data_IF_601436680328
#
_entry.id   IF_601436680328
#
_cell.length_a   1.000
_cell.length_b   1.000
_cell.length_c   1.000
_cell.angle_alpha   90.00
_cell.angle_beta   90.00
_cell.angle_gamma   90.00
#
_symmetry.space_group_name_H-M   'P 1'
#
loop_
_entity.id
_entity.type
_entity.pdbx_description
1 polymer ?
#
# COMPACT_ATOMS: atom_id res chain seq x y z
N UNK A 1 34.81 -8.97 14.15
CA UNK A 1 34.05 -9.83 13.17
C UNK A 1 32.88 -8.79 12.73
N UNK A 2 32.84 -7.99 12.06
CA UNK A 2 31.68 -7.50 11.52
C UNK A 2 30.61 -8.72 11.16
N UNK A 3 29.51 -8.49 11.95
CA UNK A 3 28.33 -9.27 12.09
C UNK A 3 27.66 -8.77 10.87
N UNK A 4 27.53 -9.99 10.03
CA UNK A 4 26.90 -9.98 8.66
C UNK A 4 25.06 -9.89 9.35
N UNK A 5 24.64 -8.56 8.81
CA UNK A 5 23.38 -8.56 8.94
C UNK A 5 22.96 -9.17 6.99
N UNK A 6 21.68 -10.03 7.51
CA UNK A 6 21.15 -10.52 6.25
C UNK A 6 19.31 -11.08 6.37
N UNK A 7 18.62 -10.65 5.46
CA UNK A 7 17.47 -10.84 5.78
C UNK A 7 17.41 -12.26 4.29
N UNK A 8 17.34 -13.33 5.60
CA UNK A 8 17.04 -14.86 4.78
C UNK A 8 15.25 -15.28 4.95
N UNK A 9 14.70 -16.02 3.90
CA UNK A 9 13.31 -16.58 3.51
C UNK A 9 13.71 -17.68 3.56
N UNK A 10 13.25 -18.86 4.80
CA UNK A 10 13.39 -20.33 4.52
C UNK A 10 11.42 -20.52 3.89
N UNK A 11 11.71 -21.02 3.05
CA UNK A 11 10.39 -21.66 2.51
C UNK A 11 9.87 -23.35 2.06
N UNK A 12 9.47 -23.43 2.76
CA UNK A 12 8.56 -24.71 2.56
C UNK A 12 7.69 -25.07 1.39
N UNK A 13 8.46 -25.75 -0.30
CA UNK A 13 7.54 -25.73 -0.62
C UNK A 13 6.68 -26.70 -0.89
N UNK A 14 6.29 -27.81 0.06
CA UNK A 14 5.32 -28.68 0.27
C UNK A 14 4.42 -28.16 0.34
N UNK A 15 4.36 -27.52 1.52
CA UNK A 15 3.15 -27.08 2.08
C UNK A 15 2.91 -25.85 1.23
N UNK A 16 3.75 -24.91 1.10
CA UNK A 16 3.16 -23.48 0.16
C UNK A 16 4.21 -23.84 -1.15
N UNK A 17 3.54 -24.55 -1.99
CA UNK A 17 3.29 -24.59 -3.68
C UNK A 17 3.42 -22.96 -4.21
N UNK A 18 4.64 -22.90 -4.72
CA UNK A 18 4.97 -21.17 -5.19
C UNK A 18 5.26 -21.44 -6.74
N UNK A 19 4.32 -20.31 -7.65
CA UNK A 19 4.56 -20.27 -8.91
C UNK A 19 6.23 -19.43 -9.10
N UNK A 20 6.85 -19.53 -10.31
CA UNK A 20 7.74 -19.35 -10.47
C UNK A 20 8.13 -17.45 -10.05
N UNK A 21 6.92 -17.23 -10.54
CA UNK A 21 6.12 -15.55 -10.41
C UNK A 21 6.76 -15.02 -8.85
N UNK A 22 6.17 -16.09 -8.26
CA UNK A 22 6.03 -15.79 -6.76
C UNK A 22 7.69 -15.72 -5.77
N UNK A 23 8.12 -17.03 -6.57
CA UNK A 23 9.22 -16.99 -6.12
C UNK A 23 10.63 -15.59 -6.48
N UNK A 24 10.25 -15.18 -7.57
CA UNK A 24 10.81 -13.84 -8.07
C UNK A 24 10.47 -12.84 -7.63
N UNK A 25 9.51 -12.59 -6.74
CA UNK A 25 9.25 -11.79 -6.04
C UNK A 25 9.46 -11.38 -4.58
N UNK A 26 10.39 -12.98 -4.02
CA UNK A 26 10.95 -13.41 -2.65
C UNK A 26 12.29 -12.97 -3.25
N UNK A 27 12.93 -13.30 -3.81
CA UNK A 27 14.03 -13.03 -4.40
C UNK A 27 14.36 -11.21 -4.47
N UNK A 28 13.35 -10.97 -4.73
CA UNK A 28 13.47 -8.95 -4.76
C UNK A 28 13.68 -8.56 -3.24
N UNK A 29 12.73 -9.42 -2.42
CA UNK A 29 12.62 -8.89 -1.03
C UNK A 29 13.70 -9.48 0.33
N UNK A 30 13.82 -10.77 -0.26
CA UNK A 30 15.11 -11.05 0.47
C UNK A 30 16.67 -11.18 0.07
N UNK A 31 17.55 -11.37 1.00
CA UNK A 31 18.81 -11.08 0.31
C UNK A 31 19.56 -12.70 -0.03
N UNK A 32 18.87 -13.30 0.55
CA UNK A 32 18.72 -15.09 0.23
C UNK A 32 17.09 -16.01 0.46
N UNK A 33 16.82 -16.50 -0.40
CA UNK A 33 15.98 -17.27 -0.15
C UNK A 33 16.27 -18.95 0.03
N UNK A 34 16.04 -19.73 0.90
CA UNK A 34 16.48 -21.02 1.13
C UNK A 34 15.01 -22.05 0.72
N UNK A 35 14.80 -23.02 -0.21
CA UNK A 35 13.98 -23.59 -0.30
C UNK A 35 14.18 -25.05 0.34
N UNK A 36 13.74 -25.58 1.38
CA UNK A 36 13.60 -27.14 1.57
C UNK A 36 12.41 -28.21 1.05
N UNK A 37 12.92 -29.39 0.63
CA UNK A 37 12.09 -29.75 0.10
C UNK A 37 11.92 -31.46 -0.05
N UNK A 38 10.83 -32.26 0.40
CA UNK A 38 11.37 -33.75 0.11
C UNK A 38 11.17 -34.40 -1.58
N UNK A 39 9.47 -33.95 -1.61
CA UNK A 39 9.13 -34.44 -2.81
C UNK A 39 8.36 -32.51 -3.23
N UNK A 40 8.86 -33.16 -4.82
CA UNK A 40 8.35 -31.37 -5.70
C UNK A 40 8.04 -31.40 -6.64
N UNK A 41 6.67 -31.02 -7.13
CA UNK A 41 6.20 -31.13 -8.82
C UNK A 41 6.52 -29.59 -9.39
N UNK A 42 7.17 -29.21 -8.81
CA UNK A 42 7.60 -27.72 -9.25
C UNK A 42 8.15 -28.07 -10.75
N UNK A 43 7.16 -27.52 -11.66
CA UNK A 43 7.24 -27.42 -13.04
C UNK A 43 8.03 -25.77 -13.65
N UNK A 44 9.10 -25.56 -14.02
CA UNK A 44 10.17 -24.68 -14.55
C UNK A 44 9.94 -24.58 -16.01
N UNK A 45 9.63 -23.45 -16.66
CA UNK A 45 10.02 -23.27 -18.16
C UNK A 45 11.55 -22.92 -18.39
N UNK A 46 11.88 -23.10 -19.70
CA UNK A 46 13.41 -23.01 -19.61
C UNK A 46 13.92 -21.19 -19.82
N UNK A 47 12.63 -20.72 -19.86
CA UNK A 47 13.76 -18.89 -20.06
C UNK A 47 13.53 -18.68 -18.52
N UNK A 48 13.12 -19.40 -17.62
CA UNK A 48 12.53 -19.27 -16.20
C UNK A 48 13.81 -19.73 -15.22
N UNK A 49 14.52 -20.89 -16.03
CA UNK A 49 15.33 -21.19 -15.57
C UNK A 49 16.89 -20.82 -15.39
N UNK A 50 16.99 -19.84 -16.95
CA UNK A 50 17.88 -18.84 -16.60
C UNK A 50 18.38 -18.16 -15.99
N UNK A 51 17.19 -17.30 -15.08
CA UNK A 51 16.94 -16.09 -14.28
C UNK A 51 17.41 -16.85 -12.88
N UNK A 52 16.89 -17.97 -12.45
CA UNK A 52 16.68 -18.47 -11.05
C UNK A 52 18.37 -19.01 -11.53
N UNK A 53 18.85 -19.82 -12.73
CA UNK A 53 20.48 -20.39 -12.71
C UNK A 53 21.48 -19.22 -12.38
N UNK A 54 21.30 -17.57 -12.36
CA UNK A 54 22.14 -16.48 -12.17
C UNK A 54 21.81 -16.32 -10.19
N UNK A 55 20.11 -16.43 -10.03
CA UNK A 55 20.35 -16.26 -8.58
C UNK A 55 21.13 -17.31 -7.75
N UNK A 56 21.01 -18.84 -8.27
CA UNK A 56 21.98 -19.92 -7.56
C UNK A 56 23.04 -19.66 -7.52
N UNK A 57 23.71 -19.31 -8.40
CA UNK A 57 25.08 -18.88 -8.91
C UNK A 57 25.66 -17.57 -8.13
N UNK A 58 24.56 -16.82 -7.48
CA UNK A 58 25.05 -15.57 -6.53
C UNK A 58 24.40 -16.29 -5.40
N UNK A 59 24.29 -17.47 -5.25
CA UNK A 59 23.68 -17.82 -3.68
C UNK A 59 22.57 -17.12 -3.18
N UNK A 60 21.80 -16.41 -4.18
CA UNK A 60 20.61 -15.92 -3.38
C UNK A 60 19.71 -16.59 -3.21
N UNK A 61 19.95 -17.97 -4.28
CA UNK A 61 18.55 -18.86 -4.29
C UNK A 61 19.28 -20.26 -3.72
N UNK A 62 18.97 -21.04 -2.75
CA UNK A 62 19.21 -22.27 -2.39
C UNK A 62 18.57 -22.83 -2.53
N UNK A 63 18.63 -24.36 -3.22
CA UNK A 63 17.51 -25.33 -3.30
C UNK A 63 18.19 -26.53 -2.55
N UNK A 64 17.66 -27.02 -1.73
CA UNK A 64 17.92 -28.55 -0.52
C UNK A 64 16.74 -28.99 -0.51
N UNK A 65 17.21 -30.62 -1.20
CA UNK A 65 16.27 -31.67 -1.17
C UNK A 65 16.81 -32.97 0.09
N UNK A 66 15.83 -32.58 0.66
CA UNK A 66 15.94 -33.84 1.40
C UNK A 66 16.29 -35.20 1.20
N UNK A 67 17.58 -35.49 2.13
CA UNK A 67 18.06 -37.17 1.83
C UNK A 67 17.20 -38.23 1.95
N UNK A 68 16.32 -38.30 2.74
CA UNK A 68 14.97 -39.02 3.14
C UNK A 68 13.86 -38.17 2.98
N UNK A 69 12.98 -39.02 2.61
CA UNK A 69 11.31 -38.32 2.34
C UNK A 69 10.61 -39.32 3.55
N UNK A 70 9.60 -38.51 4.23
CA UNK A 70 8.70 -38.67 5.24
C UNK A 70 8.04 -37.35 5.44
N UNK A 71 6.83 -38.18 5.94
CA UNK A 71 6.08 -36.25 6.37
C UNK A 71 6.43 -35.49 7.10
N UNK A 72 7.26 -35.70 7.79
CA UNK A 72 7.89 -34.33 8.62
C UNK A 72 9.36 -33.82 7.80
N UNK A 73 10.01 -34.29 6.82
CA UNK A 73 10.87 -34.70 6.52
C UNK A 73 11.59 -33.26 6.00
N UNK A 74 10.49 -31.83 5.34
CA UNK A 74 10.56 -30.61 5.26
C UNK A 74 10.94 -29.74 6.28
N UNK A 75 10.59 -30.27 7.40
CA UNK A 75 10.75 -29.42 9.05
C UNK A 75 11.24 -29.45 9.26
N UNK A 76 12.07 -30.85 9.33
CA UNK A 76 13.87 -31.08 9.99
C UNK A 76 14.43 -30.24 9.39
N UNK A 77 14.36 -30.28 7.64
CA UNK A 77 14.92 -29.36 6.78
C UNK A 77 15.16 -28.16 7.19
N UNK A 78 13.99 -27.55 7.38
CA UNK A 78 14.24 -25.85 7.59
C UNK A 78 14.52 -25.66 9.05
N UNK A 79 13.98 -26.18 10.22
CA UNK A 79 14.54 -26.12 11.62
C UNK A 79 15.93 -26.26 11.80
N UNK A 80 16.72 -27.28 11.03
CA UNK A 80 18.38 -27.79 11.10
C UNK A 80 19.01 -26.07 10.42
N UNK A 81 18.32 -25.88 8.94
CA UNK A 81 18.41 -24.52 8.31
C UNK A 81 18.56 -23.46 9.13
N UNK A 82 17.57 -23.15 9.83
CA UNK A 82 17.16 -22.11 10.98
C UNK A 82 18.10 -21.93 12.10
N UNK A 83 18.19 -23.37 12.84
CA UNK A 83 19.73 -23.18 14.10
C UNK A 83 20.77 -23.08 13.44
N UNK A 84 21.25 -24.01 12.12
CA UNK A 84 22.58 -23.22 11.20
C UNK A 84 22.83 -21.92 11.25
N UNK A 85 21.94 -21.16 10.67
CA UNK A 85 22.24 -19.67 9.99
C UNK A 85 22.20 -19.01 11.50
N UNK A 86 21.49 -19.40 12.84
CA UNK A 86 21.38 -18.50 13.64
C UNK A 86 22.55 -18.31 14.54
N UNK A 87 23.63 -19.61 14.02
CA UNK A 87 24.65 -19.28 14.99
C UNK A 87 25.95 -18.49 13.75
N UNK A 88 25.61 -18.66 12.66
CA UNK A 88 26.18 -17.54 11.41
C UNK A 88 26.24 -16.02 11.73
N UNK A 89 25.02 -15.92 11.94
CA UNK A 89 24.26 -14.73 11.61
C UNK A 89 24.30 -13.78 12.66
N UNK A 90 24.33 -12.51 12.71
CA UNK A 90 24.58 -11.52 13.91
C UNK A 90 23.58 -10.88 14.78
N UNK A 91 23.34 -10.68 15.53
CA UNK A 91 22.05 -9.66 16.14
C UNK A 91 21.71 -8.96 15.81
N UNK A 92 20.25 -9.20 15.33
CA UNK A 92 19.27 -8.26 14.43
C UNK A 92 19.17 -8.76 12.84
N UNK A 93 19.89 -9.73 12.83
CA UNK A 93 19.49 -10.46 11.02
C UNK A 93 17.87 -10.74 11.35
N UNK A 94 17.50 -11.25 10.37
CA UNK A 94 16.13 -11.64 10.25
C UNK A 94 16.23 -13.39 9.44
N UNK A 95 15.21 -14.04 9.74
CA UNK A 95 15.01 -15.14 9.16
C UNK A 95 13.68 -15.42 9.16
N UNK A 96 12.83 -14.91 8.33
CA UNK A 96 11.41 -15.50 8.27
C UNK A 96 10.91 -17.25 7.76
N UNK A 97 9.94 -17.94 7.90
CA UNK A 97 10.04 -19.09 7.77
C UNK A 97 8.45 -19.04 6.99
N UNK A 98 8.66 -19.45 6.02
CA UNK A 98 7.12 -19.43 5.19
C UNK A 98 6.83 -21.04 5.01
N UNK A 99 6.09 -21.12 5.69
CA UNK A 99 5.12 -22.73 5.63
C UNK A 99 3.62 -22.37 6.03
N UNK A 100 2.45 -23.50 6.25
CA UNK A 100 1.14 -23.21 6.67
C UNK A 100 1.46 -24.05 7.97
N UNK A 101 2.25 -24.67 8.01
CA UNK A 101 2.21 -25.78 9.32
C UNK A 101 2.42 -24.84 10.56
N UNK A 102 1.47 -24.57 11.52
CA UNK A 102 1.75 -24.07 12.48
C UNK A 102 3.02 -24.68 13.50
N UNK A 103 3.96 -25.92 13.27
CA UNK A 103 4.50 -26.13 14.00
C UNK A 103 5.63 -25.42 13.52
N UNK A 104 5.69 -24.89 12.86
CA UNK A 104 6.60 -24.21 12.15
C UNK A 104 6.92 -22.71 13.47
N UNK A 105 6.10 -22.68 14.16
CA UNK A 105 6.30 -21.68 15.32
C UNK A 105 7.64 -21.75 16.15
N UNK A 106 7.13 -23.22 16.45
CA UNK A 106 8.58 -22.97 17.54
C UNK A 106 9.76 -22.82 17.14
N UNK A 107 10.19 -23.16 15.60
CA UNK A 107 11.63 -22.43 14.87
C UNK A 107 11.51 -21.02 15.48
N UNK A 108 10.61 -20.18 14.86
CA UNK A 108 10.91 -19.01 15.17
C UNK A 108 11.13 -18.49 16.66
N UNK A 109 9.93 -19.31 17.77
CA UNK A 109 10.53 -18.56 18.92
C UNK A 109 12.02 -19.17 19.35
N UNK A 110 12.48 -19.90 18.94
CA UNK A 110 13.89 -20.58 18.94
C UNK A 110 14.93 -19.64 18.47
N UNK A 111 14.86 -19.07 17.22
CA UNK A 111 14.99 -17.78 16.73
C UNK A 111 14.93 -16.21 17.25
N UNK A 112 14.02 -16.05 17.90
CA UNK A 112 13.69 -14.87 18.74
C UNK A 112 14.72 -15.05 19.72
N UNK A 113 14.21 -16.13 20.97
CA UNK A 113 15.36 -16.25 21.81
C UNK A 113 16.97 -16.08 21.57
N UNK A 114 17.30 -16.02 20.36
CA UNK A 114 18.75 -16.26 20.06
C UNK A 114 19.07 -14.77 19.70
N UNK A 115 18.07 -13.91 19.35
CA UNK A 115 18.55 -12.50 19.23
C UNK A 115 18.29 -12.30 17.78
N UNK A 116 17.89 -13.29 17.02
CA UNK A 116 17.75 -13.31 15.57
C UNK A 116 16.11 -12.97 15.55
N UNK A 117 15.51 -12.08 14.34
CA UNK A 117 13.81 -11.52 14.06
C UNK A 117 13.65 -12.36 13.47
N UNK A 118 12.47 -13.40 13.69
CA UNK A 118 11.73 -13.99 12.83
C UNK A 118 10.13 -13.94 12.46
N UNK A 119 10.02 -14.44 11.33
CA UNK A 119 8.06 -14.47 11.49
C UNK A 119 7.88 -15.52 10.83
N UNK A 120 6.78 -15.98 10.80
CA UNK A 120 6.15 -17.46 10.35
C UNK A 120 4.84 -16.74 9.21
N UNK A 121 5.40 -16.55 8.22
CA UNK A 121 4.66 -16.22 6.84
C UNK A 121 3.75 -17.69 5.98
N UNK A 122 2.26 -17.24 6.30
CA UNK A 122 1.57 -18.15 5.67
C UNK A 122 1.38 -18.16 3.88
N UNK A 123 1.52 -16.40 3.78
CA UNK A 123 1.53 -16.04 1.99
C UNK A 123 2.47 -14.96 1.88
N UNK A 124 3.13 -14.48 0.61
CA UNK A 124 3.76 -13.07 0.87
C UNK A 124 2.67 -12.35 0.97
N UNK A 125 3.64 -11.33 1.89
CA UNK A 125 2.82 -9.65 2.31
C UNK A 125 3.19 -8.86 0.53
N UNK A 126 2.31 -8.51 -0.12
CA UNK A 126 2.68 -7.31 -1.46
C UNK A 126 4.34 -6.45 0.01
N UNK A 127 4.93 -5.95 -1.33
CA UNK A 127 6.01 -5.04 -0.35
C UNK A 127 5.54 -4.16 0.21
N UNK A 128 5.75 -3.84 1.66
CA UNK A 128 5.55 -3.34 2.05
C UNK A 128 6.95 -2.48 2.55
N UNK A 129 6.95 -0.90 2.26
CA UNK A 129 8.21 -0.57 2.65
C UNK A 129 8.26 -0.32 4.22
N UNK A 130 9.51 -0.32 4.34
CA UNK A 130 10.15 -0.33 6.29
C UNK A 130 9.63 0.91 6.27
N UNK A 131 8.61 0.86 7.43
CA UNK A 131 9.18 1.80 8.56
C UNK A 131 8.96 0.97 10.09
N UNK A 132 10.27 1.55 10.57
CA UNK A 132 10.14 1.13 12.35
C UNK A 132 8.92 1.92 12.80
N UNK A 133 8.39 0.66 13.58
CA UNK A 133 7.31 0.66 14.36
C UNK A 133 6.21 1.99 14.59
N UNK A 134 4.53 1.62 13.91
CA UNK A 134 3.55 1.61 14.95
C UNK A 134 2.35 1.56 14.38
N UNK A 135 1.78 0.74 13.98
CA UNK A 135 0.23 0.28 14.07
C UNK A 135 -0.42 1.01 12.54
N UNK A 136 -1.42 0.32 12.07
CA UNK A 136 -2.47 0.40 10.94
C UNK A 136 -1.81 0.94 9.47
N UNK A 137 -1.46 0.28 8.85
CA UNK A 137 -1.59 0.34 7.38
C UNK A 137 -1.75 -0.51 6.26
N UNK A 138 -2.46 -1.43 6.08
CA UNK A 138 -2.37 -2.90 5.10
C UNK A 138 -3.76 -3.02 4.71
N UNK A 139 -4.63 -1.73 4.15
CA UNK A 139 -6.15 -1.50 3.11
C UNK A 139 -5.86 -0.84 1.82
N UNK A 140 -4.39 -0.54 1.17
CA UNK A 140 -4.80 0.25 0.06
C UNK A 140 -3.96 -0.42 -1.38
N UNK A 141 -3.46 -1.44 -1.62
CA UNK A 141 -3.33 -2.08 -3.18
C UNK A 141 -3.87 -2.84 -3.48
N UNK A 142 -5.28 -3.52 -3.08
CA UNK A 142 -6.19 -3.80 -3.76
C UNK A 142 -7.32 -2.82 -4.33
N UNK A 143 -6.76 -1.38 -4.02
CA UNK A 143 -8.17 -0.56 -4.85
C UNK A 143 -7.32 0.05 -6.03
N UNK A 144 -6.55 -0.46 -6.82
CA UNK A 144 -5.73 0.41 -8.10
C UNK A 144 -6.50 -0.33 -9.62
N UNK A 145 -7.04 -1.68 -9.50
CA UNK A 145 -7.83 -2.20 -10.42
C UNK A 145 -9.02 -2.08 -10.42
N UNK A 146 -9.72 -1.53 -9.42
CA UNK A 146 -11.41 -1.03 -9.39
C UNK A 146 -11.41 0.67 -9.76
N UNK A 147 -10.69 1.29 -9.70
CA UNK A 147 -10.85 2.73 -9.76
C UNK A 147 -10.82 3.17 -11.00
N UNK A 148 -10.98 1.93 -12.37
CA UNK A 148 -11.62 3.29 -13.38
C UNK A 148 -12.76 3.89 -13.68
N UNK A 149 -13.92 3.06 -13.05
CA UNK A 149 -15.49 3.25 -12.97
C UNK A 149 -16.29 3.24 -12.29
N UNK A 150 -15.73 3.24 -11.02
CA UNK A 150 -16.96 3.52 -9.65
C UNK A 150 -17.79 4.52 -9.50
N UNK A 151 -18.91 5.30 -9.96
CA UNK A 151 -19.29 6.51 -9.52
C UNK A 151 -20.80 5.98 -8.79
N UNK A 152 -20.47 5.55 -7.67
CA UNK A 152 -21.67 5.02 -7.21
C UNK A 152 -21.28 6.42 -5.83
N UNK A 153 -22.92 6.48 -5.76
CA UNK A 153 -23.85 7.80 -4.77
C UNK A 153 -23.46 7.04 -3.30
N UNK A 154 -22.64 6.84 -2.91
CA UNK A 154 -22.30 6.93 -0.91
C UNK A 154 -23.90 7.25 -1.05
N UNK A 155 -23.92 8.83 -0.96
CA UNK A 155 -25.31 8.93 -0.08
C UNK A 155 -26.43 8.13 -0.01
N UNK A 156 -26.69 7.39 -1.18
CA UNK A 156 -27.66 6.35 -1.75
C UNK A 156 -27.90 5.06 -0.79
N UNK A 157 -26.48 4.67 -0.72
CA UNK A 157 -26.07 3.59 0.12
C UNK A 157 -26.11 3.88 1.38
N UNK A 158 -26.04 5.12 2.31
CA UNK A 158 -26.01 5.23 3.56
C UNK A 158 -27.87 5.65 4.09
N UNK A 159 -28.50 6.05 3.23
CA UNK A 159 -29.81 6.41 3.47
C UNK A 159 -30.75 4.83 2.89
N UNK A 160 -30.26 3.86 2.68
CA UNK A 160 -30.69 2.76 2.72
C UNK A 160 -30.41 2.14 4.05
N UNK A 161 -29.22 1.89 4.98
CA UNK A 161 -28.86 1.57 5.64
C UNK A 161 -29.36 2.29 6.83
N UNK A 162 -30.12 3.12 6.62
CA UNK A 162 -30.96 3.65 8.02
C UNK A 162 -32.33 3.31 8.34
N UNK A 163 -32.86 2.82 6.32
CA UNK A 163 -34.02 1.71 6.57
C UNK A 163 -33.90 0.39 6.57
N UNK A 164 -33.04 -0.23 5.95
CA UNK A 164 -32.87 -1.32 6.36
C UNK A 164 -31.20 -1.78 6.63
N UNK A 165 -31.32 -2.90 8.06
CA UNK A 165 -29.96 -2.87 8.76
C UNK A 165 -29.65 -4.61 8.77
N UNK A 166 -29.26 -5.03 7.82
CA UNK A 166 -28.60 -6.17 7.05
C UNK A 166 -28.14 -6.82 8.56
N UNK A 167 -28.36 -7.75 9.38
CA UNK A 167 -27.77 -8.09 10.23
C UNK A 167 -26.35 -8.94 9.91
N UNK A 168 -26.35 -9.81 8.68
CA UNK A 168 -24.99 -10.57 8.86
C UNK A 168 -24.50 -9.90 6.88
N UNK A 169 -22.64 -10.25 7.33
CA UNK A 169 -22.25 -9.48 6.08
C UNK A 169 -22.34 -10.22 4.84
N UNK A 170 -22.88 -11.61 4.37
CA UNK A 170 -23.02 -11.75 3.59
C UNK A 170 -24.33 -11.85 3.08
N UNK A 171 -25.49 -10.91 3.97
CA UNK A 171 -26.58 -10.00 3.48
C UNK A 171 -26.38 -8.92 3.38
N UNK A 172 -25.57 -8.05 3.88
CA UNK A 172 -25.31 -7.03 3.25
C UNK A 172 -24.23 -6.61 1.99
N UNK A 173 -23.51 -7.83 1.62
CA UNK A 173 -22.90 -7.15 0.77
C UNK A 173 -24.22 -7.87 -0.91
N UNK A 174 -24.80 -8.98 -0.83
CA UNK A 174 -26.10 -9.07 -1.58
C UNK A 174 -27.21 -7.81 -1.23
N UNK A 175 -27.34 -7.01 -0.28
CA UNK A 175 -28.45 -5.75 -0.47
C UNK A 175 -27.30 -4.71 -0.96
N UNK A 176 -26.13 -4.56 -1.15
CA UNK A 176 -24.87 -3.35 -1.83
C UNK A 176 -25.48 -3.93 -3.27
N UNK A 177 -25.13 -4.81 -3.78
CA UNK A 177 -25.34 -5.05 -5.01
C UNK A 177 -26.88 -4.95 -5.01
N UNK A 178 -27.87 -5.22 -4.66
CA UNK A 178 -28.96 -4.91 -5.49
C UNK A 178 -29.36 -3.60 -5.15
N UNK A 179 -28.75 -2.41 -4.39
CA UNK A 179 -29.26 -1.33 -4.33
C UNK A 179 -28.31 -0.32 -5.04
N UNK A 180 -27.47 -0.61 -5.83
CA UNK A 180 -26.52 -0.17 -6.50
C UNK A 180 -25.80 -0.78 -7.92
N UNK A 181 -26.68 -1.78 -8.18
CA UNK A 181 -26.43 -2.71 -9.58
C UNK A 181 -24.79 -3.18 -9.13
N UNK A 182 -24.47 -3.73 -8.14
CA UNK A 182 -23.09 -3.92 -8.26
C UNK A 182 -22.42 -5.22 -8.14
N UNK A 183 -21.56 -5.68 -8.72
CA UNK A 183 -20.49 -7.15 -8.71
C UNK A 183 -20.44 -6.81 -7.11
N UNK A 184 -19.83 -8.09 -6.63
CA UNK A 184 -19.70 -8.74 -5.32
C UNK A 184 -18.23 -8.00 -4.68
N UNK A 185 -17.35 -7.85 -5.49
CA UNK A 185 -15.90 -6.97 -5.55
C UNK A 185 -16.33 -5.42 -5.03
N UNK A 186 -16.75 -4.87 -5.94
CA UNK A 186 -17.57 -3.51 -5.85
C UNK A 186 -18.32 -3.27 -4.19
N UNK A 187 -19.30 -4.56 -4.14
CA UNK A 187 -19.63 -4.52 -3.00
C UNK A 187 -18.97 -4.51 -1.97
N UNK A 188 -18.20 -5.30 -1.98
CA UNK A 188 -16.82 -5.31 -1.08
C UNK A 188 -16.19 -4.23 -0.38
N UNK A 189 -16.10 -4.16 -1.47
CA UNK A 189 -14.95 -2.24 -1.44
C UNK A 189 -15.74 -1.46 -0.55
N UNK A 190 -17.28 -1.03 -1.39
CA UNK A 190 -18.25 -0.01 -0.72
C UNK A 190 -18.22 -0.67 0.78
N UNK A 191 -18.43 -1.94 1.34
CA UNK A 191 -18.96 -2.68 2.59
C UNK A 191 -17.05 -1.96 3.34
N UNK A 192 -16.19 -1.70 2.78
CA UNK A 192 -15.16 -1.32 3.31
C UNK A 192 -14.69 -0.09 3.83
N UNK A 193 -15.49 0.61 2.64
CA UNK A 193 -15.88 2.52 2.97
C UNK A 193 -16.78 2.66 4.06
N UNK A 194 -17.96 1.78 3.92
CA UNK A 194 -18.65 1.81 5.64
C UNK A 194 -18.14 1.61 7.02
N UNK A 195 -17.16 0.85 6.42
CA UNK A 195 -16.36 0.80 7.92
C UNK A 195 -14.96 1.71 8.52
N UNK A 196 -14.67 2.45 6.98
CA UNK A 196 -13.59 3.93 7.48
C UNK A 196 -14.09 4.68 7.94
N UNK A 197 -15.84 4.71 7.40
CA UNK A 197 -16.79 5.99 7.98
C UNK A 197 -17.48 5.67 9.02
N UNK A 198 -16.98 4.58 9.53
CA UNK A 198 -17.48 4.24 11.20
C UNK A 198 -18.86 4.05 11.14
N UNK A 199 -19.47 3.77 10.10
CA UNK A 199 -20.94 3.65 10.00
C UNK A 199 -21.16 2.42 10.34
N UNK A 200 -20.35 1.11 9.77
CA UNK A 200 -20.93 0.01 10.64
C UNK A 200 -19.31 -0.32 10.94
N UNK A 201 -19.92 -1.82 11.94
CA UNK A 201 -18.75 -2.61 12.43
C UNK A 201 -18.78 -3.85 12.06
N UNK A 202 -18.07 -4.51 11.59
CA UNK A 202 -18.36 -6.52 11.46
C UNK A 202 -17.67 -6.83 12.11
N UNK A 203 -18.34 -7.86 13.19
CA UNK A 203 -17.83 -8.88 14.38
C UNK A 203 -18.13 -10.15 14.24
N UNK A 204 -17.08 -11.21 13.68
CA UNK A 204 -17.84 -12.32 13.41
C UNK A 204 -18.60 -12.57 12.50
N UNK A 205 -18.75 -11.90 11.41
CA UNK A 205 -19.81 -12.09 10.01
C UNK A 205 -20.70 -11.24 10.81
N UNK A 206 -21.34 -10.92 11.50
CA UNK A 206 -22.47 -9.65 11.59
C UNK A 206 -22.03 -8.37 11.88
N UNK A 207 -23.28 -7.78 11.48
CA UNK A 207 -22.75 -6.21 11.16
C UNK A 207 -23.75 -5.72 12.23
N UNK A 208 -22.71 -4.52 12.82
CA UNK A 208 -23.44 -3.62 14.03
C UNK A 208 -23.39 -2.25 13.69
N UNK A 209 -24.09 -1.61 13.39
CA UNK A 209 -24.69 -0.45 12.81
C UNK A 209 -24.64 0.95 13.82
N UNK A 210 -23.43 2.08 13.53
CA UNK A 210 -23.85 3.06 14.30
C UNK A 210 -24.71 3.97 13.91
N UNK A 211 -26.15 3.98 14.67
CA UNK A 211 -26.83 4.93 14.13
C UNK A 211 -26.67 6.94 14.27
N UNK A 212 -25.39 6.68 15.02
CA UNK A 212 -25.18 8.20 15.26
C UNK A 212 -24.42 8.82 14.12
N UNK A 213 -23.15 8.19 13.60
CA UNK A 213 -22.60 7.99 12.72
C UNK A 213 -22.80 8.15 11.18
N UNK A 214 -24.25 7.35 10.71
CA UNK A 214 -25.43 6.74 10.12
C UNK A 214 -26.26 8.46 9.75
N UNK A 215 -26.47 9.01 10.43
CA UNK A 215 -27.27 10.28 10.77
C UNK A 215 -26.20 11.14 10.78
N UNK A 216 -24.79 11.38 11.33
CA UNK A 216 -24.15 12.42 10.49
C UNK A 216 -23.42 12.59 9.53
N UNK A 217 -23.33 11.09 8.76
CA UNK A 217 -22.71 11.25 7.64
C UNK A 217 -23.58 11.58 6.41
N UNK A 218 -24.87 11.51 7.03
CA UNK A 218 -26.13 12.21 6.14
C UNK A 218 -26.56 13.18 6.04
N UNK A 219 -26.08 14.28 7.42
CA UNK A 219 -26.49 15.17 7.41
C UNK A 219 -25.44 16.34 7.32
N UNK A 220 -23.68 15.73 7.15
CA UNK A 220 -22.58 16.78 6.99
C UNK A 220 -22.77 17.09 5.78
N UNK A 221 -23.33 18.00 5.43
CA UNK A 221 -22.94 19.23 4.01
C UNK A 221 -21.61 19.74 4.49
N UNK A 222 -20.48 19.79 3.75
CA UNK A 222 -19.60 20.90 3.12
C UNK A 222 -18.93 21.00 4.63
N UNK A 223 -17.42 20.93 4.98
CA UNK A 223 -16.78 21.20 5.26
C UNK A 223 -15.09 20.45 5.65
N UNK A 224 -14.41 21.00 4.77
CA UNK A 224 -12.50 20.60 4.65
C UNK A 224 -12.26 19.82 5.25
N UNK A 225 -11.44 19.02 4.88
CA UNK A 225 -10.11 18.19 4.24
C UNK A 225 -8.85 18.95 3.72
N UNK A 226 -7.85 19.81 4.64
CA UNK A 226 -6.95 20.66 4.47
C UNK A 226 -6.44 20.17 2.84
N UNK A 227 -6.28 20.64 2.03
CA UNK A 227 -5.56 20.11 0.87
C UNK A 227 -4.18 20.49 1.09
N UNK A 228 -3.87 21.35 2.13
CA UNK A 228 -2.96 21.97 2.82
C UNK A 228 -2.04 21.32 3.56
N UNK A 229 -0.09 21.63 3.01
CA UNK A 229 1.14 20.42 3.36
C UNK A 229 1.24 20.86 5.38
N UNK A 230 1.22 20.42 5.90
CA UNK A 230 1.10 20.44 7.14
C UNK A 230 2.50 20.92 7.53
N UNK A 231 3.65 20.56 6.81
CA UNK A 231 5.41 20.61 7.73
C UNK A 231 6.07 21.19 6.01
N UNK A 232 7.29 21.62 6.25
CA UNK A 232 8.37 21.81 5.48
C UNK A 232 9.12 20.41 5.05
N UNK A 233 9.05 19.36 5.88
CA UNK A 233 9.36 17.95 6.13
C UNK A 233 8.76 17.56 4.92
N UNK A 234 7.43 17.90 4.67
CA UNK A 234 5.80 17.20 3.86
C UNK A 234 6.62 17.61 2.25
N UNK A 235 6.65 18.70 2.31
CA UNK A 235 6.95 19.79 0.99
C UNK A 235 8.19 18.92 0.60
N UNK A 236 9.48 19.04 1.33
CA UNK A 236 10.95 18.70 0.83
C UNK A 236 11.21 17.55 0.17
N UNK A 237 9.97 16.15 0.81
CA UNK A 237 9.90 14.92 0.50
C UNK A 237 9.21 14.73 -1.22
N UNK A 238 8.46 15.56 -1.61
CA UNK A 238 7.34 15.54 -2.73
C UNK A 238 8.13 16.60 -3.72
N UNK A 239 8.32 16.72 -4.71
CA UNK A 239 8.79 17.61 -5.70
C UNK A 239 8.24 17.93 -6.22
N UNK A 240 6.61 17.71 -6.14
CA UNK A 240 5.25 18.53 -6.81
C UNK A 240 5.13 19.40 -5.90
N UNK A 241 5.21 19.59 -4.73
CA UNK A 241 4.72 20.32 -3.07
C UNK A 241 5.84 21.62 -3.71
N UNK A 242 6.89 21.16 -4.01
CA UNK A 242 7.90 22.35 -3.80
C UNK A 242 7.68 23.22 -4.84
N UNK A 243 7.06 22.74 -6.23
CA UNK A 243 6.23 23.55 -7.21
C UNK A 243 5.27 24.18 -6.92
N UNK A 244 4.63 23.89 -6.02
CA UNK A 244 3.61 24.54 -5.52
C UNK A 244 4.02 25.73 -4.78
N UNK A 245 4.87 25.22 -3.42
CA UNK A 245 4.91 26.47 -3.08
C UNK A 245 6.10 27.47 -3.73
N UNK A 246 6.60 27.23 -4.47
CA UNK A 246 7.84 28.09 -5.38
C UNK A 246 6.80 29.01 -6.02
N UNK A 247 5.91 28.10 -6.72
CA UNK A 247 4.59 29.49 -7.41
C UNK A 247 4.00 30.29 -6.78
N UNK A 248 3.36 29.83 -5.04
CA UNK A 248 2.77 30.27 -4.25
C UNK A 248 3.38 31.74 -3.74
N UNK A 249 5.31 31.36 -2.95
CA UNK A 249 6.22 32.25 -2.83
C UNK A 249 5.87 33.18 -4.07
N UNK A 250 5.88 33.31 -5.52
CA UNK A 250 6.15 34.32 -6.78
C UNK A 250 4.65 34.66 -6.81
N UNK A 251 3.19 33.79 -6.92
CA UNK A 251 2.22 35.01 -6.52
C UNK A 251 2.38 35.67 -5.49
N UNK A 252 3.11 35.11 -3.97
CA UNK A 252 2.66 36.26 -3.03
C UNK A 252 3.29 37.78 -2.94
N UNK A 253 4.59 37.80 -4.43
CA UNK A 253 5.60 38.59 -4.56
C UNK A 253 4.63 39.60 -5.61
N UNK A 254 3.78 39.38 -6.02
CA UNK A 254 2.93 39.42 -7.60
C UNK A 254 1.51 40.44 -7.22
N UNK A 255 1.39 40.94 -6.14
CA UNK A 255 0.30 41.15 -5.76
C UNK A 255 -0.86 41.95 -6.36
N UNK A 256 -0.66 42.89 -7.40
CA UNK A 256 -1.11 43.46 -8.73
C UNK A 256 -1.60 42.84 -9.98
N UNK A 257 -0.47 41.59 -10.49
CA UNK A 257 -0.17 41.38 -11.94
C UNK A 257 -0.52 40.04 -11.94
N UNK A 258 -1.42 39.50 -11.17
CA UNK A 258 -1.66 38.50 -11.48
C UNK A 258 -2.86 37.65 -12.64
N UNK A 259 -2.29 36.34 -13.25
CA UNK A 259 -3.00 36.28 -14.21
C UNK A 259 -4.34 36.03 -14.03
N UNK A 260 -5.56 36.95 -14.42
CA UNK A 260 -6.62 36.65 -15.00
C UNK A 260 -7.26 35.80 -15.61
N UNK A 261 -6.80 35.15 -16.89
CA UNK A 261 -7.34 34.23 -17.70
C UNK A 261 -6.55 32.66 -17.60
N UNK A 262 -6.51 31.71 -18.32
CA UNK A 262 -5.80 30.79 -18.20
C UNK A 262 -4.56 30.96 -18.99
N UNK A 263 -4.99 31.40 -20.19
CA UNK A 263 -3.39 31.59 -21.04
C UNK A 263 -2.56 32.41 -20.65
N UNK A 264 -3.20 33.37 -20.11
CA UNK A 264 -1.89 33.96 -18.92
C UNK A 264 -1.46 33.34 -17.93
N UNK A 265 -1.97 32.99 -17.03
CA UNK A 265 -1.60 32.26 -16.64
C UNK A 265 -0.89 30.86 -16.98
N UNK A 266 -0.96 30.21 -18.13
CA UNK A 266 -0.16 29.33 -18.95
C UNK A 266 1.44 29.89 -18.96
N UNK A 267 1.09 31.20 -19.87
CA UNK A 267 2.13 31.85 -19.59
C UNK A 267 3.01 32.32 -18.89
N UNK A 268 2.42 32.56 -17.51
CA UNK A 268 2.95 32.75 -15.86
C UNK A 268 3.67 31.68 -15.37
N UNK A 269 3.39 30.39 -15.52
CA UNK A 269 3.75 29.24 -15.91
C UNK A 269 4.89 28.79 -16.12
N UNK A 270 4.49 29.06 -17.47
CA UNK A 270 6.05 28.65 -18.60
C UNK A 270 7.32 29.54 -18.08
N UNK A 271 6.75 30.88 -17.84
CA UNK A 271 8.15 31.57 -17.52
C UNK A 271 8.85 31.51 -15.75
N UNK A 272 8.20 31.31 -15.14
CA UNK A 272 8.41 30.99 -13.91
C UNK A 272 9.12 29.33 -13.68
N UNK A 273 9.16 28.66 -14.25
CA UNK A 273 9.50 27.44 -14.30
C UNK A 273 10.42 26.82 -15.82
N UNK A 274 10.49 27.75 -16.43
CA UNK A 274 10.78 27.67 -17.86
C UNK A 274 10.75 26.46 -18.59
N UNK A 275 9.37 26.13 -18.43
CA UNK A 275 8.94 24.64 -18.84
C UNK A 275 8.67 25.01 -20.55
N UNK A 276 9.64 24.06 -21.08
CA UNK A 276 9.60 23.92 -22.91
C UNK A 276 8.29 23.38 -23.25
N UNK A 277 7.63 21.88 -22.37
CA UNK A 277 6.11 21.36 -23.31
C UNK A 277 5.08 21.88 -22.26
N UNK A 278 4.18 22.29 -23.31
CA UNK A 278 2.63 22.69 -22.55
C UNK A 278 2.22 21.53 -21.48
N UNK A 279 2.81 20.37 -21.51
CA UNK A 279 1.74 19.19 -20.74
C UNK A 279 2.55 20.10 -19.15
N UNK A 280 3.41 19.96 -19.31
CA UNK A 280 4.11 20.45 -17.75
C UNK A 280 3.19 21.75 -17.26
N UNK A 281 2.90 22.73 -18.00
CA UNK A 281 2.02 23.96 -17.56
C UNK A 281 0.51 23.53 -17.50
N UNK A 282 -0.16 22.35 -17.95
CA UNK A 282 -1.63 21.72 -18.15
C UNK A 282 -1.39 21.06 -16.24
N UNK A 283 0.05 20.21 -15.90
CA UNK A 283 0.32 19.40 -14.75
C UNK A 283 0.11 20.32 -13.90
N UNK A 284 0.55 21.71 -13.91
CA UNK A 284 0.77 22.49 -12.33
C UNK A 284 -0.43 23.22 -12.49
N UNK A 285 -1.12 23.52 -13.76
CA UNK A 285 -2.69 24.15 -13.53
C UNK A 285 -3.66 23.30 -12.15
N UNK A 286 -3.30 21.73 -12.66
CA UNK A 286 -4.49 20.66 -12.19
C UNK A 286 -3.76 20.80 -10.83
N UNK A 287 -2.11 20.82 -10.61
CA UNK A 287 -1.81 21.10 -9.48
C UNK A 287 -2.65 21.80 -8.13
N UNK A 288 -2.77 23.07 -8.90
CA UNK A 288 -2.83 24.74 -8.13
C UNK A 288 -4.42 24.43 -8.08
N UNK A 289 -5.59 23.97 -8.55
CA UNK A 289 -6.42 23.57 -8.66
C UNK A 289 -7.06 22.85 -7.50
N UNK A 290 -6.10 21.67 -7.26
CA UNK A 290 -6.35 20.65 -6.63
C UNK A 290 -5.92 20.55 -5.29
N UNK A 291 -4.95 21.77 -4.93
CA UNK A 291 -4.44 22.50 -3.36
C UNK A 291 -5.05 23.70 -3.41
N UNK A 292 -6.50 23.88 -4.31
CA UNK A 292 -7.33 25.23 -3.65
C UNK A 292 -6.64 26.16 -3.62
N UNK A 293 -5.83 26.29 -4.39
CA UNK A 293 -4.89 27.61 -4.89
C UNK A 293 -5.22 28.62 -5.87
N UNK A 294 -6.47 28.42 -6.52
CA UNK A 294 -6.48 28.45 -8.05
C UNK A 294 -7.93 27.67 -7.97
N UNK A 295 -9.34 28.95 -8.14
CA UNK A 295 -10.86 28.10 -8.93
C UNK A 295 -10.56 28.59 -10.29
N UNK A 296 -10.88 27.81 -11.28
CA UNK A 296 -11.51 28.52 -12.75
C UNK A 296 -13.01 28.90 -12.85
N UNK A 297 -13.68 29.62 -13.20
CA UNK A 297 -14.88 30.03 -12.87
C UNK A 297 -15.04 30.61 -14.66
N UNK A 298 -15.59 30.00 -15.77
CA UNK A 298 -16.59 29.90 -16.48
C UNK A 298 -15.05 31.46 -17.54
N UNK A 299 -14.06 30.48 -17.81
CA UNK A 299 -12.67 31.47 -18.09
C UNK A 299 -11.88 32.89 -17.22
N UNK A 300 -12.30 32.82 -16.33
CA UNK A 300 -11.83 33.98 -14.91
C UNK A 300 -10.96 32.54 -14.04
N UNK A 301 -9.97 33.02 -13.74
CA UNK A 301 -9.20 33.03 -12.46
C UNK A 301 -9.76 33.63 -11.05
N UNK A 302 -9.80 32.81 -10.13
CA UNK A 302 -10.14 33.37 -8.53
C UNK A 302 -8.87 33.04 -8.16
N UNK A 303 -8.19 33.61 -7.56
CA UNK A 303 -7.12 33.13 -6.53
C UNK A 303 -7.46 32.76 -4.69
N UNK A 304 -7.52 31.55 -4.37
CA UNK A 304 -7.76 31.92 -2.97
C UNK A 304 -6.39 32.32 -2.35
N UNK A 305 -6.76 33.44 -1.93
CA UNK A 305 -5.51 34.47 -1.33
C UNK A 305 -5.10 33.41 0.17
N UNK A 306 -6.08 33.07 0.87
CA UNK A 306 -5.80 32.37 1.90
C UNK A 306 -4.72 31.28 2.11
N UNK A 307 -5.01 30.42 0.79
CA UNK A 307 -4.14 29.44 0.74
C UNK A 307 -2.78 29.57 0.44
N UNK A 308 -2.85 30.75 -0.85
CA UNK A 308 -1.43 31.34 -1.40
C UNK A 308 -0.30 32.05 -0.16
N UNK A 309 -1.06 32.53 1.03
CA UNK A 309 -0.43 33.04 1.93
C UNK A 309 0.56 32.04 2.79
N UNK A 310 -0.84 30.92 3.42
CA UNK A 310 -0.38 29.72 3.94
C UNK A 310 0.63 29.18 3.56
N UNK A 311 0.73 28.95 2.11
CA UNK A 311 1.77 27.98 1.37
C UNK A 311 3.21 28.81 1.17
N UNK A 312 2.71 30.46 1.38
CA UNK A 312 4.56 31.24 1.19
C UNK A 312 4.91 31.21 2.49
N UNK A 313 4.31 31.07 3.66
CA UNK A 313 4.58 31.08 4.95
C UNK A 313 5.26 29.74 5.92
N UNK A 314 4.78 28.67 4.57
CA UNK A 314 6.15 27.47 5.22
C UNK A 314 7.00 27.65 5.22
N UNK A 315 7.66 27.93 6.38
CA UNK A 315 9.40 28.03 6.62
C UNK A 315 10.00 27.23 7.12
#
# INVERSE_FOLDING_TARGET
>A
MTDIMQNILLLDIENQPKKIRELRTLLKQYDQVILVYAHSNLNIALDDLIELSVAIQDKRLLIIKMPKTGANSADFGLTFIAGRLSAQLGKGSLIDVMSNDTAMSYAVELLDQVGIQSTLLKQLDEPVKVVLEQKNVQNETKLLDCKKELNVDIKKVLAQLLKNQPKKTKTLIKSLMSWCDLDINQAEYILNQLQEIKVLVVDQEKCLYNKKQLKKELGSNIESKSNLPSSLLEIETRPHLIRIKQYCDYLSKISNNKPSKIETLSNSIKSVFKYEKDEHVLQMINLLKKHQIIQVNVKKIVYLQENINYWSMIK
#
